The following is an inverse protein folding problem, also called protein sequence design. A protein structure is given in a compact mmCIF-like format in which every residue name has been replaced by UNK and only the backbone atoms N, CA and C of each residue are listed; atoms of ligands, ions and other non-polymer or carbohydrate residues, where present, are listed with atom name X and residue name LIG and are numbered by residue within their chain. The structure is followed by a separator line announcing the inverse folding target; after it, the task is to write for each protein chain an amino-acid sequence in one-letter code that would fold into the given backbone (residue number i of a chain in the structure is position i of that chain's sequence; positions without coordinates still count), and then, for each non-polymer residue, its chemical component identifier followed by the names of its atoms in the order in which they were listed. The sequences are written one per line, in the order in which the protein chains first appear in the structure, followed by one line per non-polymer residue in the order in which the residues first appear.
data_IF_931888808461
#
_entry.id   IF_931888808461
#
_cell.length_a   1.000
_cell.length_b   1.000
_cell.length_c   1.000
_cell.angle_alpha   90.00
_cell.angle_beta   90.00
_cell.angle_gamma   90.00
#
_symmetry.space_group_name_H-M   'P 1'
#
loop_
_entity.id
_entity.type
_entity.pdbx_description
1 polymer ?
#
# COMPACT_ATOMS: atom_id res chain seq x y z
N UNK A 1 -3.66 -13.75 -9.47
CA UNK A 1 -4.33 -13.41 -8.03
C UNK A 1 -3.91 -12.67 -7.01
N UNK A 2 -3.91 -11.52 -6.52
CA UNK A 2 -3.62 -10.27 -5.62
C UNK A 2 -4.19 -10.68 -4.64
N UNK A 3 -3.92 -11.85 -3.79
CA UNK A 3 -4.82 -11.96 -2.38
C UNK A 3 -4.47 -11.42 -1.56
N UNK A 4 -3.20 -10.65 -1.69
CA UNK A 4 -2.40 -9.93 -0.72
C UNK A 4 -1.74 -10.78 0.33
N UNK A 5 -0.94 -11.82 0.28
CA UNK A 5 -0.57 -12.78 0.75
C UNK A 5 1.24 -13.11 0.08
N UNK A 6 1.68 -13.03 1.16
CA UNK A 6 3.12 -13.42 0.35
C UNK A 6 3.45 -15.02 0.01
N UNK A 7 3.92 -15.54 -1.25
CA UNK A 7 4.50 -16.79 -1.55
C UNK A 7 4.62 -17.80 -1.17
N UNK A 8 5.58 -17.36 0.26
CA UNK A 8 5.55 -18.73 1.24
C UNK A 8 4.62 -18.89 1.73
N UNK A 9 3.20 -17.67 2.38
CA UNK A 9 2.08 -18.39 3.00
C UNK A 9 0.90 -19.04 1.72
N UNK A 10 0.81 -18.59 0.51
CA UNK A 10 0.16 -19.50 -0.54
C UNK A 10 1.13 -21.15 -0.53
N UNK A 11 2.18 -20.65 -0.56
CA UNK A 11 2.77 -22.16 -0.87
C UNK A 11 2.53 -23.34 0.32
N UNK A 12 2.33 -22.49 1.30
CA UNK A 12 1.67 -23.71 2.72
C UNK A 12 0.34 -23.75 2.01
N UNK A 13 -0.51 -23.08 1.89
CA UNK A 13 -1.69 -23.33 1.60
C UNK A 13 -2.11 -23.80 0.42
N UNK A 14 -1.30 -24.18 -0.48
CA UNK A 14 -1.28 -25.14 -1.33
C UNK A 14 -0.38 -26.22 -1.26
N UNK A 15 0.38 -26.59 -0.16
CA UNK A 15 0.53 -27.96 0.41
C UNK A 15 2.19 -27.89 -0.44
N UNK A 16 2.73 -26.51 -0.93
CA UNK A 16 3.91 -27.11 -1.43
C UNK A 16 4.99 -25.84 -1.23
N UNK A 17 6.15 -25.83 -1.30
CA UNK A 17 7.11 -25.00 -0.77
C UNK A 17 7.25 -23.62 -1.74
N UNK A 18 7.30 -22.43 -1.09
CA UNK A 18 8.02 -21.24 -1.74
C UNK A 18 8.62 -21.22 -3.17
N UNK A 19 9.32 -22.24 -3.41
CA UNK A 19 9.56 -22.10 -4.68
C UNK A 19 9.37 -22.63 -5.86
N UNK A 20 8.02 -23.81 -5.48
CA UNK A 20 7.57 -24.62 -6.01
C UNK A 20 6.15 -23.38 -6.25
N UNK A 21 5.88 -22.96 -5.48
CA UNK A 21 4.53 -22.13 -5.26
C UNK A 21 5.31 -20.91 -6.39
N UNK A 22 6.15 -20.38 -5.90
CA UNK A 22 6.45 -18.97 -7.22
C UNK A 22 6.95 -19.64 -8.75
N UNK A 23 7.29 -21.10 -9.18
CA UNK A 23 7.05 -21.64 -10.54
C UNK A 23 5.17 -21.99 -10.88
N UNK A 24 4.85 -22.57 -10.02
CA UNK A 24 3.27 -22.57 -10.46
C UNK A 24 2.84 -21.48 -10.57
N UNK A 25 3.17 -20.27 -10.35
CA UNK A 25 2.30 -19.05 -10.32
C UNK A 25 2.92 -18.15 -11.78
N UNK A 26 3.90 -18.57 -12.05
CA UNK A 26 4.85 -17.85 -12.90
C UNK A 26 4.47 -19.05 -14.12
N UNK A 27 4.13 -20.01 -13.74
CA UNK A 27 3.67 -21.07 -15.18
C UNK A 27 2.07 -20.89 -15.43
N UNK A 28 1.63 -20.68 -14.63
CA UNK A 28 0.26 -20.49 -14.50
C UNK A 28 0.24 -18.88 -15.22
N UNK A 29 0.87 -17.47 -14.61
CA UNK A 29 0.89 -16.74 -15.63
C UNK A 29 1.29 -17.04 -17.10
N UNK A 30 2.30 -17.58 -17.15
CA UNK A 30 2.47 -17.82 -18.61
C UNK A 30 1.40 -18.10 -19.59
N UNK A 31 0.64 -19.60 -18.92
CA UNK A 31 -0.41 -20.16 -19.45
C UNK A 31 -1.34 -19.28 -19.87
N UNK A 32 -2.07 -18.29 -18.69
CA UNK A 32 -2.50 -17.36 -18.97
C UNK A 32 -2.39 -16.06 -20.07
N UNK A 33 -0.66 -15.90 -20.34
CA UNK A 33 -0.62 -15.22 -21.33
C UNK A 33 -0.44 -16.01 -22.63
N UNK A 34 -0.21 -17.28 -22.94
CA UNK A 34 -0.16 -18.21 -24.12
C UNK A 34 -1.17 -18.67 -24.89
N UNK A 35 -1.84 -19.32 -23.73
CA UNK A 35 -3.41 -19.96 -24.18
C UNK A 35 -4.19 -18.88 -23.67
N UNK A 36 -4.66 -18.16 -23.27
CA UNK A 36 -6.11 -17.27 -22.31
C UNK A 36 -5.85 -16.18 -23.20
N UNK A 37 -5.00 -15.12 -22.72
CA UNK A 37 -4.98 -13.54 -23.45
C UNK A 37 -4.79 -14.04 -25.46
N UNK A 38 -4.50 -15.06 -25.65
CA UNK A 38 -4.32 -14.96 -27.18
C UNK A 38 -6.04 -15.03 -27.72
N UNK A 39 -6.50 -16.88 -26.90
CA UNK A 39 -8.13 -17.49 -27.36
C UNK A 39 -9.25 -16.09 -27.06
N UNK A 40 -8.71 -14.79 -26.09
CA UNK A 40 -10.03 -14.14 -25.71
C UNK A 40 -9.41 -12.70 -26.59
N UNK A 41 -8.46 -12.55 -27.12
CA UNK A 41 -7.99 -11.47 -28.41
C UNK A 41 -8.54 -12.53 -29.79
N UNK A 42 -8.29 -13.85 -29.83
CA UNK A 42 -9.01 -14.47 -31.15
C UNK A 42 -10.09 -14.57 -31.35
N UNK A 43 -10.85 -15.01 -30.61
CA UNK A 43 -12.26 -15.27 -30.52
C UNK A 43 -13.06 -13.92 -29.94
N UNK A 44 -13.24 -12.75 -31.41
CA UNK A 44 -14.16 -11.56 -31.46
C UNK A 44 -14.07 -10.53 -31.08
N UNK A 45 -13.37 -9.41 -32.00
CA UNK A 45 -14.10 -8.02 -31.78
C UNK A 45 -13.06 -7.45 -31.03
N UNK A 46 -12.55 -6.75 -31.55
CA UNK A 46 -11.79 -5.69 -31.52
C UNK A 46 -10.12 -5.24 -30.79
N UNK A 47 -8.89 -4.98 -31.51
CA UNK A 47 -7.35 -5.23 -31.15
C UNK A 47 -6.94 -5.89 -31.41
N UNK A 48 -6.41 -6.83 -32.65
CA UNK A 48 -5.61 -7.18 -32.92
C UNK A 48 -4.08 -7.02 -33.03
N UNK A 49 -2.90 -7.16 -32.68
CA UNK A 49 -1.50 -6.66 -32.93
C UNK A 49 -1.36 -5.68 -33.94
N UNK A 50 -2.10 -5.42 -35.02
CA UNK A 50 -1.86 -4.72 -36.46
C UNK A 50 -2.77 -3.23 -36.25
N UNK A 51 -3.24 -3.15 -34.99
CA UNK A 51 -4.40 -2.10 -34.54
C UNK A 51 -3.26 -0.83 -34.08
N UNK A 52 -2.09 -1.13 -33.64
CA UNK A 52 -1.23 0.28 -32.81
C UNK A 52 -0.21 -0.26 -32.98
N UNK A 53 1.12 0.43 -33.73
CA UNK A 53 2.68 0.26 -33.86
C UNK A 53 3.38 0.89 -32.51
N UNK A 54 4.74 0.11 -32.27
CA UNK A 54 5.10 0.11 -31.22
C UNK A 54 5.52 2.11 -30.98
N UNK A 55 5.70 2.56 -32.12
CA UNK A 55 5.31 3.92 -32.03
C UNK A 55 4.59 4.93 -31.63
N UNK A 56 3.52 4.32 -32.45
CA UNK A 56 2.01 5.04 -31.76
C UNK A 56 1.82 4.83 -30.28
N UNK A 57 2.19 3.77 -29.42
CA UNK A 57 2.26 3.52 -28.54
C UNK A 57 3.02 4.35 -27.75
N UNK A 58 4.70 4.86 -28.05
CA UNK A 58 5.90 5.96 -27.06
C UNK A 58 5.11 7.13 -27.19
N UNK A 59 3.79 7.35 -28.14
CA UNK A 59 3.51 8.72 -29.03
C UNK A 59 2.65 8.52 -28.15
N UNK A 60 1.71 7.79 -27.37
CA UNK A 60 0.52 7.79 -26.54
C UNK A 60 0.81 7.46 -24.87
N UNK A 61 2.52 7.74 -24.78
CA UNK A 61 3.02 7.63 -23.36
C UNK A 61 2.81 8.97 -22.73
N UNK A 62 1.51 8.78 -21.51
CA UNK A 62 0.86 9.67 -20.68
C UNK A 62 1.97 10.68 -20.43
N UNK A 63 1.72 11.57 -19.95
CA UNK A 63 3.33 12.98 -19.06
C UNK A 63 3.51 12.14 -18.37
N UNK A 64 2.37 11.86 -17.08
CA UNK A 64 2.93 11.79 -16.05
C UNK A 64 3.84 10.08 -15.67
N UNK A 65 3.32 8.87 -16.57
CA UNK A 65 3.92 7.79 -16.69
C UNK A 65 5.44 8.47 -17.36
N UNK A 66 5.49 9.40 -18.51
CA UNK A 66 6.87 9.53 -18.86
C UNK A 66 7.74 10.10 -18.05
N UNK A 67 7.05 11.01 -17.31
CA UNK A 67 7.92 12.13 -16.60
C UNK A 67 8.66 10.97 -14.96
N UNK A 68 8.11 9.86 -15.15
CA UNK A 68 8.73 9.12 -13.91
C UNK A 68 9.43 7.79 -14.29
N UNK A 69 9.12 7.30 -15.82
CA UNK A 69 9.59 5.85 -16.31
C UNK A 69 10.68 6.35 -17.66
N UNK A 70 9.90 7.31 -18.30
CA UNK A 70 10.11 7.62 -19.78
C UNK A 70 12.11 8.51 -20.04
N UNK A 71 12.53 8.05 -20.94
CA UNK A 71 13.73 8.73 -21.24
C UNK A 71 13.02 9.84 -22.27
N UNK A 72 13.16 11.15 -22.07
CA UNK A 72 12.39 12.30 -22.68
C UNK A 72 13.63 13.13 -23.73
N UNK A 73 14.95 13.04 -23.12
CA UNK A 73 16.17 13.25 -23.49
C UNK A 73 17.12 12.40 -24.45
N UNK A 74 16.08 10.93 -24.95
CA UNK A 74 16.93 10.43 -25.38
C UNK A 74 16.33 10.27 -26.84
N UNK A 75 17.07 9.57 -27.77
CA UNK A 75 16.66 9.66 -29.26
C UNK A 75 15.13 9.43 -29.44
N UNK A 76 14.07 9.99 -30.30
CA UNK A 76 12.74 9.20 -29.89
C UNK A 76 12.49 7.89 -31.08
N UNK A 77 13.73 6.95 -31.58
CA UNK A 77 13.82 5.71 -32.17
C UNK A 77 13.67 4.83 -30.87
N UNK A 78 14.76 5.27 -29.68
CA UNK A 78 14.60 4.73 -28.60
C UNK A 78 14.25 4.98 -27.26
N UNK A 79 13.04 5.72 -27.68
CA UNK A 79 11.89 6.28 -26.41
C UNK A 79 11.48 4.55 -26.43
N UNK A 80 11.04 4.49 -24.61
CA UNK A 80 10.16 3.46 -24.27
C UNK A 80 8.87 3.89 -24.38
N UNK A 81 7.93 2.55 -24.89
CA UNK A 81 6.67 2.43 -24.56
C UNK A 81 6.28 1.81 -22.96
N UNK A 82 5.59 3.00 -22.40
CA UNK A 82 5.03 3.27 -20.66
C UNK A 82 3.99 2.24 -20.48
N UNK A 83 3.89 0.93 -20.26
CA UNK A 83 2.84 0.31 -19.85
C UNK A 83 2.70 0.16 -18.69
N UNK A 84 1.47 0.52 -18.41
CA UNK A 84 0.50 0.87 -16.33
C UNK A 84 -0.19 -0.91 -16.88
N UNK A 85 0.09 -2.22 -16.33
CA UNK A 85 -1.09 -3.00 -16.54
C UNK A 85 -1.66 -2.99 -14.42
N UNK A 86 -2.73 -2.46 -14.22
CA UNK A 86 -3.37 -3.32 -13.17
C UNK A 86 -4.27 -4.20 -13.43
N UNK A 87 -4.49 -5.38 -12.21
CA UNK A 87 -4.95 -6.51 -12.15
C UNK A 87 -6.63 -6.33 -12.31
N UNK A 88 -6.96 -5.36 -12.45
CA UNK A 88 -8.85 -5.02 -12.12
C UNK A 88 -9.33 -5.33 -14.02
N UNK A 89 -8.78 -6.04 -14.49
CA UNK A 89 -9.25 -5.80 -16.15
C UNK A 89 -9.48 -7.19 -17.17
N UNK A 90 -9.47 -8.24 -16.42
CA UNK A 90 -9.82 -9.45 -16.76
C UNK A 90 -11.48 -9.04 -17.28
N UNK A 91 -12.40 -8.68 -16.81
CA UNK A 91 -13.85 -8.37 -17.58
C UNK A 91 -14.40 -6.73 -17.92
N UNK A 92 -13.93 -5.73 -17.44
CA UNK A 92 -14.33 -4.85 -17.93
C UNK A 92 -13.45 -3.35 -18.65
N UNK A 93 -13.95 -3.50 -20.13
CA UNK A 93 -12.89 -2.09 -21.12
C UNK A 93 -13.34 -1.15 -20.18
N UNK A 94 -11.99 -0.43 -19.49
CA UNK A 94 -11.71 1.64 -19.06
C UNK A 94 -12.24 2.29 -20.45
N UNK A 95 -13.44 2.49 -20.32
CA UNK A 95 -13.65 4.38 -20.62
C UNK A 95 -12.29 4.92 -20.43
N UNK A 96 -12.25 5.56 -21.18
CA UNK A 96 -11.04 6.58 -20.38
C UNK A 96 -11.79 7.61 -19.97
N UNK A 97 -12.91 7.34 -19.86
CA UNK A 97 -14.24 8.77 -19.38
C UNK A 97 -14.58 8.02 -18.23
N UNK A 98 -14.13 8.25 -16.70
CA UNK A 98 -14.05 7.74 -15.52
C UNK A 98 -15.74 7.84 -15.20
N UNK A 99 -16.49 9.09 -15.73
CA UNK A 99 -17.43 9.34 -15.40
C UNK A 99 -18.95 8.60 -15.89
N UNK A 100 -18.77 7.53 -16.93
CA UNK A 100 -19.54 6.78 -17.33
C UNK A 100 -19.33 5.37 -16.94
N UNK A 101 -18.66 4.76 -16.04
CA UNK A 101 -17.97 3.52 -15.14
C UNK A 101 -18.88 3.23 -14.49
N UNK A 102 -19.23 4.10 -13.62
CA UNK A 102 -20.30 4.34 -12.31
C UNK A 102 -21.70 4.15 -12.68
N UNK A 103 -22.30 4.90 -13.76
CA UNK A 103 -23.38 5.26 -14.41
C UNK A 103 -23.54 3.76 -15.10
N UNK A 104 -22.69 3.26 -15.90
CA UNK A 104 -22.78 1.85 -16.27
C UNK A 104 -22.57 0.52 -15.50
N UNK A 105 -22.51 0.44 -14.51
CA UNK A 105 -22.24 -0.33 -12.76
C UNK A 105 -23.84 0.00 -12.57
N UNK A 106 -24.13 1.00 -12.17
CA UNK A 106 -25.39 1.47 -11.53
C UNK A 106 -26.78 1.00 -12.01
N UNK A 107 -26.49 1.00 -13.51
CA UNK A 107 -27.75 0.35 -14.52
C UNK A 107 -28.39 -1.09 -14.62
N UNK A 108 -26.50 -1.68 -14.15
CA UNK A 108 -26.18 -3.05 -14.34
C UNK A 108 -26.13 -4.53 -13.12
N UNK A 109 -26.33 -3.18 -12.35
CA UNK A 109 -25.56 -3.92 -11.05
C UNK A 109 -26.31 -3.09 -10.04
N UNK A 110 -26.86 -4.02 -8.82
CA UNK A 110 -27.34 -2.87 -6.98
C UNK A 110 -26.43 -1.25 -7.26
N UNK A 111 -27.36 -1.00 -7.15
CA UNK A 111 -26.59 0.26 -6.58
C UNK A 111 -26.21 0.49 -6.07
N UNK A 112 -24.99 1.48 -6.72
CA UNK A 112 -23.77 1.73 -5.65
C UNK A 112 -24.08 2.91 -4.89
N UNK A 113 -24.38 2.86 -3.91
CA UNK A 113 -24.61 4.35 -2.94
C UNK A 113 -22.92 4.91 -2.73
N UNK A 114 -22.67 6.07 -2.32
CA UNK A 114 -21.88 6.60 -2.02
C UNK A 114 -21.25 6.02 -0.94
N UNK A 115 -20.07 5.69 -0.41
CA UNK A 115 -19.78 5.31 1.01
C UNK A 115 -20.08 6.44 1.67
N UNK A 116 -20.90 6.04 2.72
CA UNK A 116 -21.03 7.28 3.75
C UNK A 116 -19.94 8.15 4.28
N UNK A 117 -18.70 7.68 4.26
CA UNK A 117 -17.42 8.58 4.50
C UNK A 117 -17.19 9.24 3.12
N UNK A 118 -17.59 9.60 2.04
CA UNK A 118 -17.44 9.71 0.60
C UNK A 118 -16.79 11.48 0.84
N UNK A 119 -17.63 11.88 1.28
CA UNK A 119 -17.75 13.10 1.03
C UNK A 119 -16.32 14.10 2.72
N UNK A 120 -16.36 13.12 3.56
CA UNK A 120 -14.87 13.41 4.26
C UNK A 120 -13.65 12.72 3.93
N UNK A 121 -13.70 11.73 2.95
CA UNK A 121 -12.58 11.43 2.30
C UNK A 121 -12.64 12.68 1.31
N UNK A 122 -13.10 13.30 0.58
CA UNK A 122 -13.12 14.06 -0.58
C UNK A 122 -12.31 15.43 0.24
N UNK A 123 -12.71 15.62 1.33
CA UNK A 123 -12.26 16.33 1.97
C UNK A 123 -10.75 16.97 2.64
N UNK A 124 -10.73 15.41 3.14
CA UNK A 124 -9.24 14.67 3.61
C UNK A 124 -8.03 15.08 2.17
N UNK A 125 -8.73 14.93 0.73
CA UNK A 125 -8.10 14.45 -0.14
C UNK A 125 -7.65 15.84 -0.80
N UNK A 126 -8.52 16.68 -1.11
CA UNK A 126 -8.28 18.19 -1.40
C UNK A 126 -7.34 18.91 -0.53
N UNK A 127 -7.36 18.74 0.80
CA UNK A 127 -6.90 19.48 1.53
C UNK A 127 -5.18 19.37 1.55
N UNK A 128 -5.30 18.26 1.18
CA UNK A 128 -3.61 17.23 1.07
C UNK A 128 -3.18 17.38 -0.10
N UNK A 129 -3.69 17.47 -1.54
CA UNK A 129 -3.56 17.17 -2.94
C UNK A 129 -2.62 17.96 -3.18
N UNK A 130 -2.21 18.96 -2.75
CA UNK A 130 -0.74 19.83 -3.15
C UNK A 130 0.46 20.46 -2.21
N UNK A 131 -0.21 19.31 -0.89
CA UNK A 131 0.88 19.95 0.25
C UNK A 131 1.64 18.85 0.24
N UNK A 132 3.26 19.48 0.15
CA UNK A 132 4.15 18.56 0.15
C UNK A 132 4.63 17.48 1.62
N UNK A 133 5.58 16.54 1.60
CA UNK A 133 5.45 15.87 3.10
C UNK A 133 6.92 16.08 4.35
N UNK A 134 6.28 17.35 4.52
CA UNK A 134 7.56 18.23 5.25
C UNK A 134 8.15 17.00 5.87
N UNK A 135 7.58 16.14 6.67
CA UNK A 135 8.25 14.78 7.55
C UNK A 135 9.16 14.28 6.74
N UNK A 136 8.98 13.87 5.32
CA UNK A 136 10.00 13.70 4.46
C UNK A 136 11.40 14.51 4.24
N UNK A 137 11.34 15.88 4.10
CA UNK A 137 11.97 16.82 3.79
C UNK A 137 12.87 16.74 5.06
N UNK A 138 12.42 16.82 6.17
CA UNK A 138 13.37 16.88 7.65
C UNK A 138 13.73 15.70 7.64
N UNK A 139 13.10 14.55 7.59
CA UNK A 139 13.69 13.13 7.45
C UNK A 139 15.05 12.55 6.13
N UNK A 140 14.96 13.38 5.39
CA UNK A 140 15.94 13.56 4.23
C UNK A 140 17.00 14.10 4.61
N UNK A 141 16.66 15.56 4.72
CA UNK A 141 17.87 16.97 5.56
C UNK A 141 18.51 16.13 6.56
N UNK A 142 17.64 15.32 7.38
CA UNK A 142 18.66 15.35 8.92
C UNK A 142 18.90 14.01 9.08
N UNK A 143 18.92 13.24 7.38
CA UNK A 143 19.78 11.66 7.57
C UNK A 143 19.09 10.65 8.36
N UNK A 144 17.95 10.98 9.26
CA UNK A 144 17.38 10.02 10.17
C UNK A 144 18.08 8.58 9.50
N UNK A 145 17.42 8.14 8.88
CA UNK A 145 17.96 6.68 8.18
C UNK A 145 19.61 6.14 8.88
N UNK A 146 20.61 6.98 8.86
CA UNK A 146 21.66 7.33 9.26
C UNK A 146 22.03 7.29 10.74
N UNK A 147 20.88 8.06 11.44
CA UNK A 147 21.24 8.03 13.06
C UNK A 147 21.38 6.81 13.38
N UNK A 148 22.39 6.52 14.60
CA UNK A 148 22.21 5.35 15.28
C UNK A 148 20.79 5.51 16.06
N UNK A 149 20.48 4.34 16.15
CA UNK A 149 18.85 4.47 16.54
C UNK A 149 18.19 2.85 17.38
N UNK A 150 18.14 2.56 18.25
CA UNK A 150 18.34 0.94 19.33
C UNK A 150 16.52 0.65 18.51
N UNK A 151 16.58 -0.05 17.25
CA UNK A 151 15.14 -0.70 17.02
C UNK A 151 15.21 -2.15 17.94
N UNK A 152 14.01 -1.88 18.12
CA UNK A 152 13.79 -3.13 18.92
C UNK A 152 12.52 -3.84 17.92
N UNK A 153 12.34 -4.98 18.17
CA UNK A 153 11.07 -6.29 17.41
C UNK A 153 9.64 -5.40 17.70
N UNK A 154 9.12 -5.36 16.95
CA UNK A 154 7.40 -4.77 17.33
C UNK A 154 7.12 -5.58 18.34
N UNK A 155 6.77 -5.65 19.39
CA UNK A 155 5.64 -6.77 20.11
C UNK A 155 4.35 -5.68 20.39
N UNK A 156 3.74 -6.66 21.63
CA UNK A 156 2.10 -5.85 22.42
C UNK A 156 2.79 -4.99 23.44
N UNK A 157 3.93 -5.71 24.05
CA UNK A 157 4.56 -5.18 25.15
C UNK A 157 5.80 -3.79 24.89
N UNK A 158 5.25 -2.92 24.88
CA UNK A 158 6.20 -1.89 24.35
C UNK A 158 5.95 -0.41 25.47
N UNK A 159 6.41 -0.59 26.38
CA UNK A 159 5.68 0.57 27.39
C UNK A 159 5.50 2.43 26.83
N UNK A 160 7.27 2.08 26.01
CA UNK A 160 7.67 2.89 25.32
C UNK A 160 6.47 4.06 24.45
N UNK A 161 5.25 3.57 24.10
CA UNK A 161 3.98 3.49 23.04
C UNK A 161 2.93 3.30 23.71
N UNK A 162 3.04 3.31 24.74
CA UNK A 162 1.44 3.69 25.99
C UNK A 162 0.65 4.47 25.59
N UNK A 163 1.62 5.70 25.30
CA UNK A 163 1.02 7.09 24.86
C UNK A 163 0.22 7.45 23.23
N UNK A 164 0.74 5.98 22.62
CA UNK A 164 0.14 6.52 21.15
C UNK A 164 -1.71 6.47 21.32
N UNK A 165 -2.01 7.05 20.17
CA UNK A 165 -3.89 7.67 20.53
C UNK A 165 -4.27 6.11 20.39
N UNK A 166 -5.28 6.18 20.47
CA UNK A 166 -6.38 5.16 20.54
C UNK A 166 -7.15 5.44 19.01
N UNK A 167 -7.25 4.72 18.12
CA UNK A 167 -8.25 4.86 17.09
C UNK A 167 -9.81 4.22 16.67
N UNK A 168 -10.49 4.82 16.32
CA UNK A 168 -11.72 3.85 15.97
C UNK A 168 -11.47 2.87 14.95
N UNK A 169 -12.22 1.97 14.38
CA UNK A 169 -12.18 1.34 12.92
C UNK A 169 -12.38 2.45 11.51
N UNK A 170 -13.53 3.44 12.03
CA UNK A 170 -13.93 4.21 11.33
C UNK A 170 -12.67 5.39 10.89
N UNK A 171 -11.84 5.40 12.31
CA UNK A 171 -10.56 6.64 12.23
C UNK A 171 -9.50 5.78 11.43
N UNK A 172 -9.25 4.40 11.34
CA UNK A 172 -8.62 3.81 10.74
C UNK A 172 -8.79 3.77 9.39
N UNK A 173 -10.02 3.79 8.85
CA UNK A 173 -10.68 3.78 7.33
C UNK A 173 -10.27 4.86 6.73
N UNK A 174 -10.66 6.08 7.83
CA UNK A 174 -9.93 7.79 7.47
C UNK A 174 -9.02 8.02 7.36
N UNK A 175 -8.11 7.27 7.90
CA UNK A 175 -6.78 7.73 8.24
C UNK A 175 -5.59 6.59 6.73
N UNK A 176 -6.41 5.67 6.58
CA UNK A 176 -6.48 4.94 5.06
C UNK A 176 -6.50 5.55 3.72
N UNK A 177 -7.28 6.20 4.24
CA UNK A 177 -8.67 6.79 3.13
C UNK A 177 -9.15 5.29 1.94
N UNK A 178 -9.40 4.71 3.01
CA UNK A 178 -10.37 3.40 2.30
C UNK A 178 -9.61 1.83 2.62
N UNK A 179 -10.62 1.29 2.41
CA UNK A 179 -10.01 -0.41 3.00
C UNK A 179 -8.77 -1.42 2.37
N UNK A 180 -8.48 -0.96 1.32
CA UNK A 180 -7.50 -1.72 0.92
C UNK A 180 -5.35 -1.35 1.82
N UNK A 181 -5.55 -0.51 1.87
CA UNK A 181 -3.98 -0.44 2.94
C UNK A 181 -4.57 -1.21 4.17
N UNK A 182 -5.86 -1.06 4.81
CA UNK A 182 -6.25 -1.95 5.90
C UNK A 182 -6.04 -2.95 5.85
N UNK A 183 -6.69 -3.44 4.95
CA UNK A 183 -6.49 -5.25 4.64
C UNK A 183 -4.77 -5.71 4.02
N UNK A 184 -4.74 -4.66 3.88
CA UNK A 184 -2.82 -4.69 3.04
C UNK A 184 -2.13 -4.74 4.35
N UNK A 185 -2.05 -3.72 5.42
CA UNK A 185 -1.75 -3.80 7.02
C UNK A 185 -1.53 -5.02 7.70
N UNK A 186 -2.84 -5.52 7.57
CA UNK A 186 -3.19 -6.79 8.62
C UNK A 186 -2.41 -8.30 7.87
N UNK A 187 -2.36 -8.32 6.71
CA UNK A 187 -1.40 -9.46 6.33
C UNK A 187 0.23 -8.60 6.51
N UNK A 188 0.29 -8.01 6.17
CA UNK A 188 1.97 -7.55 7.14
C UNK A 188 2.17 -7.98 8.46
N UNK A 189 1.57 -7.75 9.28
CA UNK A 189 1.05 -7.91 10.48
C UNK A 189 1.23 -9.11 10.82
N UNK A 190 0.49 -10.57 10.04
CA UNK A 190 0.23 -11.78 9.94
C UNK A 190 1.67 -12.53 9.97
N UNK A 191 2.42 -11.64 8.87
CA UNK A 191 3.41 -12.00 8.36
C UNK A 191 4.35 -11.99 9.18
N UNK A 192 4.50 -10.80 10.36
CA UNK A 192 5.72 -10.80 11.12
C UNK A 192 5.39 -11.34 12.66
N UNK A 193 3.74 -11.88 12.59
CA UNK A 193 3.68 -12.65 14.19
C UNK A 193 4.19 -14.46 13.87
N UNK A 194 4.79 -14.49 12.52
CA UNK A 194 4.76 -15.93 12.33
C UNK A 194 5.79 -16.76 12.97
N UNK A 195 5.94 -18.32 13.68
CA UNK A 195 7.08 -19.00 14.46
C UNK A 195 8.43 -18.51 13.51
N UNK A 196 8.34 -18.40 12.38
CA UNK A 196 9.25 -18.47 11.65
C UNK A 196 10.04 -17.58 11.77
N UNK A 197 9.91 -16.58 11.95
CA UNK A 197 10.32 -15.14 12.09
C UNK A 197 11.20 -14.33 11.22
N UNK A 198 10.29 -14.79 9.82
CA UNK A 198 11.00 -14.41 8.25
C UNK A 198 10.74 -13.13 7.95
N UNK A 199 9.74 -12.09 8.60
CA UNK A 199 9.15 -10.77 8.71
C UNK A 199 9.34 -10.15 9.89
N UNK A 200 10.47 -9.14 9.78
CA UNK A 200 10.23 -8.43 10.70
C UNK A 200 10.33 -6.99 10.57
N UNK A 201 9.45 -6.62 11.34
CA UNK A 201 9.24 -5.17 11.76
C UNK A 201 10.00 -4.70 13.60
N UNK A 202 10.47 -3.97 12.67
CA UNK A 202 11.18 -3.20 14.49
C UNK A 202 10.93 -1.45 14.51
N UNK A 203 10.62 -1.56 16.25
CA UNK A 203 10.44 -0.27 15.93
C UNK A 203 11.06 0.89 16.74
N UNK A 204 11.55 2.12 17.02
CA UNK A 204 12.18 2.99 17.60
C UNK A 204 11.48 4.00 18.40
N UNK A 205 11.26 4.68 19.36
CA UNK A 205 10.96 6.06 19.94
C UNK A 205 12.05 6.54 19.19
N UNK A 206 11.89 7.94 18.85
CA UNK A 206 12.68 8.96 18.60
C UNK A 206 12.61 10.00 19.86
N UNK A 207 14.42 10.03 20.85
CA UNK A 207 14.14 10.85 22.10
C UNK A 207 14.35 12.33 21.45
N UNK A 208 15.32 12.51 20.64
CA UNK A 208 15.40 13.74 19.77
C UNK A 208 14.00 14.48 19.51
N UNK A 209 13.70 15.47 19.76
CA UNK A 209 12.45 15.79 19.31
C UNK A 209 12.73 17.21 18.88
N UNK A 210 13.85 17.65 18.41
CA UNK A 210 14.36 19.08 18.14
C UNK A 210 14.28 19.71 16.58
N UNK A 211 14.10 18.61 15.63
CA UNK A 211 13.89 18.94 14.39
C UNK A 211 12.31 18.64 13.78
N UNK A 212 11.52 18.37 15.21
CA UNK A 212 10.13 17.97 14.48
C UNK A 212 9.55 19.40 15.10
N UNK A 213 10.14 20.21 15.74
CA UNK A 213 9.42 21.75 15.68
C UNK A 213 9.19 22.34 14.44
N UNK A 214 10.45 21.97 13.47
CA UNK A 214 9.95 22.24 12.13
C UNK A 214 8.64 22.16 11.41
N UNK A 215 7.75 21.08 12.26
CA UNK A 215 6.40 20.74 11.89
C UNK A 215 5.10 21.02 12.62
N UNK A 216 4.09 21.84 12.03
CA UNK A 216 3.33 21.92 12.87
C UNK A 216 2.60 20.76 14.33
N UNK A 217 2.45 21.64 15.09
CA UNK A 217 2.32 20.68 16.34
C UNK A 217 2.52 21.52 17.81
N UNK A 218 2.23 21.00 18.62
CA UNK A 218 2.33 21.23 19.84
C UNK A 218 3.02 20.70 21.12
N UNK A 219 2.88 18.90 20.83
CA UNK A 219 3.97 18.04 21.69
C UNK A 219 3.89 17.13 21.18
N UNK A 220 5.15 17.49 20.03
CA UNK A 220 5.51 16.57 19.09
C UNK A 220 6.66 15.05 19.36
N UNK A 221 6.16 13.82 18.84
CA UNK A 221 7.08 13.06 19.36
C UNK A 221 6.93 11.93 17.74
N UNK A 222 7.63 10.99 17.42
CA UNK A 222 8.00 10.26 16.14
C UNK A 222 8.16 9.00 16.89
N UNK A 223 7.87 8.23 15.70
CA UNK A 223 7.53 6.59 15.80
C UNK A 223 8.40 6.49 14.50
N UNK A 224 9.80 5.59 14.34
CA UNK A 224 10.27 5.34 13.35
C UNK A 224 10.38 3.45 13.23
N UNK A 225 9.96 3.23 12.34
CA UNK A 225 9.81 1.88 12.01
C UNK A 225 10.74 1.32 10.77
N UNK A 226 10.83 0.28 10.94
CA UNK A 226 12.10 -0.92 10.53
C UNK A 226 10.89 -1.71 9.50
N UNK A 227 10.89 -1.99 8.23
CA UNK A 227 9.43 -3.07 7.71
C UNK A 227 10.48 -3.86 6.53
N UNK A 228 10.76 -4.84 6.64
CA UNK A 228 11.31 -5.39 5.71
C UNK A 228 10.64 -5.34 4.28
N UNK A 229 10.82 -5.59 3.10
CA UNK A 229 10.21 -5.78 1.47
C UNK A 229 9.44 -7.06 1.46
N UNK A 230 8.35 -7.26 1.73
CA UNK A 230 7.69 -8.70 1.32
C UNK A 230 7.71 -9.25 -0.50
N UNK A 231 8.56 -8.31 -1.36
CA UNK A 231 8.63 -8.85 -2.68
C UNK A 231 10.21 -9.03 -2.54
N UNK A 232 11.19 -8.39 -1.89
CA UNK A 232 12.73 -8.45 -2.24
C UNK A 232 13.39 -8.50 -0.53
N UNK A 233 13.96 -10.03 0.01
CA UNK A 233 14.73 -9.76 1.11
C UNK A 233 15.62 -8.73 2.08
N UNK A 234 16.21 -8.43 0.53
CA UNK A 234 17.13 -7.67 0.47
C UNK A 234 17.09 -5.95 0.66
N UNK A 235 15.55 -5.54 0.68
CA UNK A 235 14.83 -4.50 0.52
C UNK A 235 14.21 -3.98 1.90
N UNK A 236 14.53 -3.10 2.57
CA UNK A 236 14.02 -2.33 4.27
C UNK A 236 13.30 -0.82 3.60
N UNK A 237 11.79 -0.83 4.11
CA UNK A 237 11.32 0.23 4.38
C UNK A 237 11.69 1.20 5.49
N UNK A 238 11.95 2.47 5.63
CA UNK A 238 11.71 2.97 6.98
C UNK A 238 10.20 4.04 7.05
N UNK A 239 9.69 4.08 8.09
CA UNK A 239 8.20 4.05 8.01
C UNK A 239 8.79 5.28 9.77
N UNK A 240 8.16 6.51 9.35
CA UNK A 240 7.87 7.47 10.23
C UNK A 240 6.78 7.85 10.80
N UNK A 241 5.72 8.21 12.19
CA UNK A 241 4.89 8.45 12.05
C UNK A 241 4.97 9.57 13.64
N UNK A 242 4.43 10.50 13.34
CA UNK A 242 5.34 11.53 14.35
C UNK A 242 3.59 12.11 14.97
N UNK A 243 2.81 12.28 16.45
CA UNK A 243 2.51 12.11 17.09
C UNK A 243 1.71 13.39 17.84
N UNK A 244 1.08 13.79 17.96
CA UNK A 244 0.87 15.20 18.62
C UNK A 244 0.34 14.71 20.22
N UNK A 245 0.69 15.14 21.06
CA UNK A 245 0.30 15.00 22.30
C UNK A 245 -0.31 15.56 23.05
N UNK A 246 -0.82 17.10 22.71
CA UNK A 246 -2.01 17.51 22.80
C UNK A 246 -3.03 17.19 23.16
N UNK A 247 -3.45 16.92 24.68
CA UNK A 247 -4.89 16.66 25.05
C UNK A 247 -6.29 16.96 24.64
N UNK A 248 -6.32 18.07 23.83
CA UNK A 248 -6.74 18.60 23.08
C UNK A 248 -7.47 17.82 21.70
N UNK A 249 -6.70 17.18 21.37
CA UNK A 249 -6.31 16.03 19.98
C UNK A 249 -6.38 14.90 20.73
N UNK A 250 -7.89 14.14 19.97
CA UNK A 250 -8.28 12.60 20.09
C UNK A 250 -8.07 11.75 18.69
N UNK A 251 -7.80 10.85 18.97
CA UNK A 251 -7.62 9.45 17.35
C UNK A 251 -6.77 9.33 16.41
N UNK A 252 -7.20 9.97 15.09
CA UNK A 252 -6.56 10.21 13.86
C UNK A 252 -6.27 11.78 13.93
N UNK A 253 -6.92 12.34 14.71
CA UNK A 253 -6.34 13.71 14.54
C UNK A 253 -4.98 14.36 15.52
N UNK A 254 -4.82 13.03 16.47
CA UNK A 254 -2.79 13.24 17.36
C UNK A 254 -2.34 12.80 16.27
N UNK A 255 -2.19 12.18 15.18
CA UNK A 255 -1.44 11.57 14.13
C UNK A 255 -1.32 12.89 12.75
N UNK A 256 0.12 13.47 13.44
CA UNK A 256 -0.03 14.91 12.48
C UNK A 256 0.46 14.35 11.50
N UNK A 257 1.98 13.62 11.21
CA UNK A 257 2.28 13.94 9.99
C UNK A 257 2.78 12.18 10.42
N UNK A 258 2.96 11.60 8.73
CA UNK A 258 3.71 10.43 8.67
C UNK A 258 4.01 10.39 7.08
N UNK A 259 5.50 9.21 7.18
CA UNK A 259 6.32 9.19 5.78
C UNK A 259 6.78 7.53 5.81
N UNK A 260 6.90 7.52 4.94
CA UNK A 260 7.62 5.97 4.28
C UNK A 260 8.54 5.82 3.01
N UNK A 261 9.74 5.50 3.04
CA UNK A 261 10.35 5.43 1.88
C UNK A 261 10.13 4.66 1.01
N UNK A 262 9.37 3.93 1.34
CA UNK A 262 8.46 3.20 -0.34
C UNK A 262 8.27 4.09 -1.14
N UNK A 263 7.58 3.71 -2.54
CA UNK A 263 7.57 4.57 -3.66
C UNK A 263 6.02 5.48 -3.69
N UNK A 264 4.81 4.90 -2.46
CA UNK A 264 3.63 5.91 -2.27
C UNK A 264 4.31 6.35 -0.98
N UNK A 265 4.69 5.85 0.09
CA UNK A 265 4.77 6.69 1.32
C UNK A 265 4.97 8.21 1.33
N UNK A 266 6.07 8.75 0.09
CA UNK A 266 6.42 10.15 0.46
C UNK A 266 5.11 10.66 -0.17
N UNK A 267 4.42 10.66 -0.52
CA UNK A 267 3.12 11.00 -1.11
C UNK A 267 1.87 11.34 -0.07
N UNK A 268 1.55 12.52 0.41
CA UNK A 268 0.38 12.96 1.00
C UNK A 268 -0.75 12.79 0.61
N UNK A 269 -1.30 12.96 -0.87
CA UNK A 269 -2.30 12.31 -1.33
C UNK A 269 -1.88 12.81 -3.41
N UNK A 270 -2.05 11.75 -3.99
CA UNK A 270 -2.42 11.90 -5.06
C UNK A 270 -3.49 11.04 -5.97
N UNK A 271 -3.25 11.70 -7.05
CA UNK A 271 -4.58 11.34 -8.01
C UNK A 271 -5.01 10.06 -8.18
N UNK A 272 -4.12 8.65 -7.75
CA UNK A 272 -4.46 7.45 -7.85
C UNK A 272 -3.87 6.57 -6.42
N UNK A 273 -3.19 7.97 -4.92
CA UNK A 273 -3.20 6.70 -4.32
C UNK A 273 -3.68 7.62 -3.16
N UNK A 274 -4.57 6.50 -2.24
CA UNK A 274 -5.45 7.31 -1.23
C UNK A 274 -5.18 7.28 0.06
N UNK A 275 -4.36 7.87 0.42
CA UNK A 275 -3.69 7.81 2.30
C UNK A 275 -2.61 7.27 2.24
N UNK A 276 -2.05 6.64 3.42
CA UNK A 276 -1.22 6.16 4.29
C UNK A 276 -0.72 4.98 3.39
N UNK A 277 0.56 4.68 2.98
CA UNK A 277 0.80 3.13 2.46
C UNK A 277 0.65 1.96 3.83
N UNK A 278 1.13 0.86 3.53
CA UNK A 278 0.27 -0.14 4.33
C UNK A 278 1.43 -0.29 5.08
N UNK A 279 2.63 0.03 4.96
CA UNK A 279 4.16 -0.06 5.55
C UNK A 279 3.65 1.30 6.89
N UNK A 280 3.44 2.43 6.51
CA UNK A 280 2.48 3.05 7.90
C UNK A 280 1.56 2.62 8.43
N UNK A 281 0.25 1.96 7.41
CA UNK A 281 -1.04 1.43 8.08
C UNK A 281 -0.76 0.13 9.40
N UNK A 282 0.38 -0.69 8.93
CA UNK A 282 0.67 -1.72 9.88
C UNK A 282 1.11 -0.85 11.23
N UNK A 283 1.97 -0.07 11.24
CA UNK A 283 2.17 0.31 12.60
C UNK A 283 1.11 0.85 13.71
N UNK A 284 0.61 1.96 12.61
CA UNK A 284 -0.54 2.82 12.84
C UNK A 284 -2.03 1.63 13.32
N UNK A 285 -2.12 0.68 13.10
CA UNK A 285 -3.13 -0.26 13.23
C UNK A 285 -2.75 -0.91 14.32
N UNK A 286 -1.46 -1.02 14.85
CA UNK A 286 -1.11 -2.26 15.60
C UNK A 286 -0.71 -1.21 17.20
N UNK A 287 -1.03 0.12 17.04
CA UNK A 287 -1.07 0.57 18.52
C UNK A 287 -1.61 1.42 18.74
N UNK A 288 -2.50 1.80 17.51
CA UNK A 288 -4.11 2.74 17.58
C UNK A 288 -5.11 1.88 18.19
N UNK A 289 -5.28 0.76 17.86
CA UNK A 289 -6.06 -0.30 18.34
C UNK A 289 -5.48 -0.69 19.29
N UNK A 290 -6.66 -1.97 20.74
CA UNK A 290 -6.22 -2.02 22.25
C UNK A 290 -5.12 -3.52 22.08
N UNK A 291 -3.88 -3.22 21.26
CA UNK A 291 -2.68 -4.29 20.82
C UNK A 291 -2.71 -5.58 21.01
N UNK A 292 -4.32 -5.66 20.29
CA UNK A 292 -4.63 -6.88 19.52
C UNK A 292 -5.34 -7.10 17.78
N UNK A 293 -4.18 -6.66 17.31
CA UNK A 293 -4.63 -6.34 15.48
C UNK A 293 -4.94 -8.59 15.10
N UNK A 294 -5.94 -8.74 15.56
CA UNK A 294 -6.32 -9.65 14.81
C UNK A 294 -5.73 -9.96 13.31
N UNK A 295 -5.16 -11.38 12.81
CA UNK A 295 -4.51 -11.35 11.41
C UNK A 295 -5.55 -11.06 10.31
N UNK A 296 -5.80 -10.87 9.34
CA UNK A 296 -6.88 -10.37 8.47
C UNK A 296 -7.46 -12.25 8.26
N UNK A 297 -8.90 -12.61 8.66
CA UNK A 297 -9.27 -13.77 8.23
C UNK A 297 -8.55 -14.98 9.14
N UNK A 298 -9.38 -15.30 10.15
CA UNK A 298 -9.44 -16.83 10.09
C UNK A 298 -10.09 -17.90 9.10
N UNK A 299 -10.87 -16.83 8.63
CA UNK A 299 -12.07 -17.23 7.67
C UNK A 299 -11.49 -18.15 6.07
N UNK A 300 -9.53 -18.35 5.87
CA UNK A 300 -9.20 -18.97 4.99
C UNK A 300 -8.46 -19.72 5.79
N UNK A 301 -8.00 -20.14 7.09
CA UNK A 301 -8.24 -20.93 8.15
C UNK A 301 -8.83 -21.81 8.05
N UNK A 302 -10.31 -21.73 7.84
CA UNK A 302 -11.73 -21.94 7.81
C UNK A 302 -11.38 -23.06 6.35
N UNK A 303 -10.89 -22.90 5.40
CA UNK A 303 -10.90 -23.54 4.13
C UNK A 303 -10.04 -25.08 4.73
N UNK A 304 -9.29 -24.77 5.55
CA UNK A 304 -8.95 -26.41 5.80
C UNK A 304 -9.84 -26.68 6.88
N UNK A 305 -10.71 -28.05 6.73
CA UNK A 305 -11.19 -28.75 7.54
C UNK A 305 -9.72 -29.51 7.71
N UNK A 306 -9.37 -29.14 9.32
CA UNK A 306 -7.91 -30.35 9.84
C UNK A 306 -8.84 -31.18 10.11
N UNK A 307 -8.89 -32.38 9.56
CA UNK A 307 -9.23 -33.94 9.95
C UNK A 307 -8.05 -34.43 10.66
N UNK A 308 -7.89 -34.32 12.17
CA UNK A 308 -7.15 -35.42 12.83
C UNK A 308 -6.70 -36.40 12.67
N UNK A 309 -5.70 -36.86 11.95
CA UNK A 309 -5.03 -38.53 11.86
C UNK A 309 -4.63 -38.26 13.52
#
# INVERSE_FOLDING_TARGET
MRTGDSNKRLGTIFKTSERTFGRMLKTATESLLNDFVPILCTLYVYLGFDHITRAQVVERNLFLPNALFGNPDDNPAERRAIVICDGSYIYLQKSTNYFFQPAIINAFHVLIEDNVHASTILNIINNRLNTRNHLSEIVERYNYNRKRAQFRLMSADMPEFEDFPRLEEEELFLFALGIYQLKQARCYYGEHIQEDGSFIIELFREPDHGHLSELEGNDLWMIQGRIQSRHVRAKLYYVYVVIDNDNALNGRESIKHYYCTCHIGKRTVTTYSTGCCAHCMTIVLNYAKDRHVIPPSPSLENVIMRTNN
#
